data_IF_356903208292
#
_entry.id   IF_356903208292
#
_cell.length_a   1.000
_cell.length_b   1.000
_cell.length_c   1.000
_cell.angle_alpha   90.00
_cell.angle_beta   90.00
_cell.angle_gamma   90.00
#
_symmetry.space_group_name_H-M   'P 1'
#
loop_
_entity.id
_entity.type
_entity.pdbx_description
1 polymer ?
#
# COMPACT_ATOMS: atom_id res chain seq x y z
N UNK A 1 33.68 -19.14 -40.21
CA UNK A 1 34.11 -18.68 -38.99
C UNK A 1 32.40 -18.90 -38.06
N UNK A 2 31.80 -19.62 -37.85
CA UNK A 2 30.30 -19.99 -36.60
C UNK A 2 30.60 -19.99 -35.17
N UNK A 3 31.05 -18.65 -34.84
CA UNK A 3 31.04 -18.57 -33.02
C UNK A 3 29.89 -19.32 -32.72
N UNK A 4 29.72 -20.34 -32.66
CA UNK A 4 29.01 -20.90 -31.27
C UNK A 4 29.27 -20.20 -29.72
N UNK A 5 28.13 -19.54 -29.45
CA UNK A 5 28.17 -19.11 -28.50
C UNK A 5 27.38 -20.26 -27.42
N UNK A 6 28.54 -20.65 -26.29
CA UNK A 6 27.77 -21.68 -25.67
C UNK A 6 27.14 -21.14 -24.49
N UNK A 7 26.02 -21.30 -24.20
CA UNK A 7 25.23 -20.41 -23.31
C UNK A 7 25.72 -21.80 -21.69
N UNK A 8 25.90 -21.61 -20.97
CA UNK A 8 26.34 -22.39 -20.14
C UNK A 8 24.83 -22.50 -19.23
N UNK A 9 23.95 -23.06 -19.59
CA UNK A 9 22.78 -23.68 -18.51
C UNK A 9 23.36 -23.91 -17.14
N UNK A 10 23.97 -23.82 -16.32
CA UNK A 10 23.91 -23.81 -14.63
C UNK A 10 22.49 -23.58 -14.32
N UNK A 11 21.63 -24.83 -14.14
CA UNK A 11 20.92 -25.32 -14.06
C UNK A 11 21.20 -25.26 -12.46
N UNK A 12 20.05 -24.25 -11.80
CA UNK A 12 20.40 -24.18 -10.04
C UNK A 12 19.41 -24.91 -9.79
N UNK A 13 20.01 -26.40 -9.25
CA UNK A 13 18.73 -27.35 -8.74
C UNK A 13 17.96 -26.75 -7.85
N UNK A 14 18.31 -25.97 -6.97
CA UNK A 14 17.57 -25.05 -5.75
C UNK A 14 16.16 -24.56 -6.20
N UNK A 15 16.17 -24.17 -7.28
CA UNK A 15 15.22 -22.63 -7.46
C UNK A 15 13.65 -23.33 -7.91
N UNK A 16 13.77 -24.99 -7.59
CA UNK A 16 12.35 -25.55 -8.02
C UNK A 16 11.41 -25.43 -6.90
N UNK A 17 12.01 -25.69 -5.31
CA UNK A 17 11.48 -26.02 -4.24
C UNK A 17 10.98 -24.81 -3.84
N UNK A 18 11.60 -23.96 -3.87
CA UNK A 18 11.83 -22.57 -2.99
C UNK A 18 10.80 -21.52 -3.60
N UNK A 19 10.40 -21.80 -5.38
CA UNK A 19 9.44 -20.80 -6.22
C UNK A 19 8.22 -21.92 -5.24
N UNK A 20 8.08 -23.24 -5.38
CA UNK A 20 6.48 -23.80 -4.71
C UNK A 20 6.36 -23.33 -3.32
N UNK A 21 7.02 -22.91 -2.87
CA UNK A 21 7.05 -23.00 -1.28
C UNK A 21 6.86 -21.56 -1.43
N UNK A 22 7.31 -20.69 -1.85
CA UNK A 22 7.07 -19.39 -2.05
C UNK A 22 5.03 -18.99 -2.73
N UNK A 23 5.09 -19.35 -3.77
CA UNK A 23 3.75 -19.41 -3.96
C UNK A 23 2.64 -20.10 -3.11
N UNK A 24 3.46 -21.18 -2.61
CA UNK A 24 1.96 -21.97 -1.65
C UNK A 24 2.05 -20.92 -0.94
N UNK A 25 2.86 -19.81 -0.18
CA UNK A 25 2.30 -19.17 1.28
C UNK A 25 1.32 -18.45 1.29
N UNK A 26 0.38 -18.33 1.93
CA UNK A 26 -1.03 -17.75 1.99
C UNK A 26 -1.11 -16.38 2.39
N UNK A 27 -0.02 -15.87 2.52
CA UNK A 27 0.18 -14.36 2.06
C UNK A 27 0.64 -13.44 1.10
N UNK A 28 1.24 -14.76 0.49
CA UNK A 28 0.85 -14.38 -1.13
C UNK A 28 -0.42 -14.59 -1.74
N UNK A 29 -1.00 -15.01 -1.79
CA UNK A 29 -2.00 -15.24 -2.18
C UNK A 29 -2.87 -14.46 -1.59
N UNK A 30 -3.19 -13.82 -0.33
CA UNK A 30 -3.41 -12.64 0.38
C UNK A 30 -3.65 -11.75 -0.39
N UNK A 31 -2.28 -11.23 -0.65
CA UNK A 31 -1.69 -10.04 -0.84
C UNK A 31 -2.30 -9.79 -2.88
N UNK A 32 -2.16 -10.79 -3.82
CA UNK A 32 -3.25 -10.84 -4.90
C UNK A 32 -4.57 -10.40 -4.30
N UNK A 33 -5.14 -11.14 -3.54
CA UNK A 33 -6.42 -11.29 -3.34
C UNK A 33 -6.82 -9.65 -2.99
N UNK A 34 -6.28 -9.19 -1.95
CA UNK A 34 -6.88 -7.95 -1.50
C UNK A 34 -5.63 -6.43 -2.07
N UNK A 35 -5.10 -7.09 -3.69
CA UNK A 35 -4.77 -6.04 -4.17
C UNK A 35 -3.23 -5.16 -3.35
N UNK A 36 -2.45 -6.15 -2.55
CA UNK A 36 -1.30 -5.26 -2.33
C UNK A 36 -0.11 -6.29 -3.04
N UNK A 37 0.69 -4.83 -3.44
CA UNK A 37 1.69 -4.85 -4.48
C UNK A 37 2.85 -6.05 -3.69
N UNK A 38 3.03 -6.46 -2.71
CA UNK A 38 3.66 -7.31 -1.93
C UNK A 38 3.23 -7.69 -0.17
N UNK A 39 3.60 -9.16 -0.29
CA UNK A 39 2.97 -10.39 1.21
C UNK A 39 3.63 -8.85 2.10
N UNK A 40 4.51 -8.38 2.47
CA UNK A 40 5.18 -7.44 3.18
C UNK A 40 3.92 -6.27 3.92
N UNK A 41 2.71 -5.72 3.13
CA UNK A 41 1.94 -5.06 3.31
C UNK A 41 1.62 -5.71 4.87
N UNK A 42 1.30 -7.10 4.69
CA UNK A 42 0.30 -7.50 6.00
C UNK A 42 1.39 -7.15 7.27
N UNK A 43 2.50 -7.43 7.26
CA UNK A 43 3.24 -6.73 8.66
C UNK A 43 2.84 -5.59 9.33
N UNK A 44 3.04 -4.36 8.22
CA UNK A 44 2.88 -3.40 8.47
C UNK A 44 1.63 -2.97 8.69
N UNK A 45 0.25 -3.79 8.48
CA UNK A 45 -0.69 -3.81 9.07
C UNK A 45 -1.00 -4.50 10.07
N UNK A 46 -0.18 -5.54 10.91
CA UNK A 46 -0.19 -6.20 11.63
C UNK A 46 0.42 -5.42 12.94
N UNK A 47 1.16 -4.86 12.41
CA UNK A 47 2.37 -4.07 13.20
C UNK A 47 1.02 -3.01 13.79
N UNK A 48 0.22 -1.88 12.85
CA UNK A 48 0.38 -0.90 13.15
C UNK A 48 -1.32 -1.02 13.69
N UNK A 49 -2.01 -2.95 13.81
CA UNK A 49 -2.90 -3.14 14.64
C UNK A 49 -2.70 -3.43 16.00
N UNK A 50 -1.36 -3.76 16.56
CA UNK A 50 -0.75 -3.79 18.01
C UNK A 50 -0.72 -2.53 18.32
N UNK A 51 -0.20 -1.41 17.31
CA UNK A 51 0.71 -0.60 18.10
C UNK A 51 -0.20 0.95 18.03
N UNK A 52 -0.71 0.72 17.22
CA UNK A 52 -2.00 2.11 16.53
C UNK A 52 -0.93 3.36 16.91
N UNK A 53 0.17 3.01 15.72
CA UNK A 53 0.87 4.46 15.54
C UNK A 53 1.01 5.18 14.05
N UNK A 54 0.28 4.36 13.14
CA UNK A 54 -0.40 5.30 12.05
C UNK A 54 -1.46 5.90 12.37
N UNK A 55 -1.61 7.10 12.34
CA UNK A 55 -2.76 7.95 12.97
C UNK A 55 -2.92 8.99 11.57
N UNK A 56 -3.95 9.95 11.01
CA UNK A 56 -4.17 10.47 10.30
C UNK A 56 -3.61 12.01 10.40
N UNK A 57 -2.91 12.21 9.57
CA UNK A 57 -2.14 13.90 9.75
C UNK A 57 -0.16 13.12 10.25
N UNK A 58 0.00 12.04 10.50
CA UNK A 58 1.44 11.95 10.74
C UNK A 58 2.19 12.06 9.28
N UNK A 59 3.30 12.50 9.51
CA UNK A 59 4.14 12.86 8.28
C UNK A 59 5.01 11.55 8.74
N UNK A 60 5.04 10.42 7.96
CA UNK A 60 5.93 9.05 7.49
C UNK A 60 6.88 9.28 6.38
N UNK A 61 7.61 8.66 6.62
CA UNK A 61 9.22 8.35 5.83
C UNK A 61 9.28 6.80 5.35
N UNK A 62 8.84 6.53 4.59
CA UNK A 62 9.34 4.87 4.01
C UNK A 62 10.36 5.06 3.25
N UNK A 63 11.67 4.07 4.17
CA UNK A 63 12.86 4.08 3.11
C UNK A 63 13.29 2.81 2.90
N UNK A 64 13.17 2.33 1.49
CA UNK A 64 13.20 0.99 1.04
C UNK A 64 12.14 0.76 0.22
N UNK A 65 10.88 2.00 -0.37
CA UNK A 65 9.61 1.62 -0.76
C UNK A 65 9.76 0.30 -1.91
N UNK A 66 11.02 0.01 -2.28
CA UNK A 66 10.74 -1.32 -3.67
C UNK A 66 10.11 -2.50 -2.55
N UNK A 67 9.08 -2.89 -3.20
CA UNK A 67 8.05 -2.69 -4.25
C UNK A 67 6.67 -1.71 -4.25
N UNK A 68 6.44 -1.26 -3.20
CA UNK A 68 5.37 -0.01 -2.14
C UNK A 68 4.82 -0.23 -1.68
N UNK A 69 4.90 -2.00 -1.60
CA UNK A 69 3.39 -2.77 -0.67
C UNK A 69 3.08 -1.62 0.85
N UNK A 70 4.38 -1.55 1.42
CA UNK A 70 4.35 -0.39 2.90
C UNK A 70 3.36 1.23 2.30
N UNK A 71 4.38 1.93 1.53
CA UNK A 71 3.57 2.59 1.14
C UNK A 71 1.88 2.74 0.70
N UNK A 72 2.03 1.76 0.00
CA UNK A 72 0.24 1.89 -0.02
C UNK A 72 -0.76 1.34 1.35
N UNK A 73 0.26 0.94 2.02
CA UNK A 73 -0.53 0.99 3.49
C UNK A 73 -0.55 2.35 4.21
N UNK A 74 0.30 3.03 4.36
CA UNK A 74 0.52 4.13 5.02
C UNK A 74 -0.39 5.07 3.89
N UNK A 75 -0.47 5.48 2.65
CA UNK A 75 -1.76 6.15 2.54
C UNK A 75 -2.98 6.05 2.87
N UNK A 76 -3.24 4.63 3.28
CA UNK A 76 -5.04 4.39 3.33
C UNK A 76 -4.56 4.88 4.79
N UNK A 77 -3.69 4.72 5.76
CA UNK A 77 -4.19 4.49 7.26
C UNK A 77 -3.53 6.49 7.39
N UNK A 78 -2.76 7.04 6.63
CA UNK A 78 -2.34 7.96 7.27
C UNK A 78 -2.50 9.67 6.52
N UNK A 79 -3.62 9.39 5.58
CA UNK A 79 -3.91 10.60 4.98
C UNK A 79 -5.68 10.45 5.15
N UNK A 80 -5.88 11.75 6.61
CA UNK A 80 -7.05 12.16 6.72
C UNK A 80 -7.89 12.72 5.75
N UNK A 81 -7.46 13.51 4.74
CA UNK A 81 -8.68 13.89 4.04
C UNK A 81 -9.58 13.51 3.47
N UNK A 82 -9.05 11.76 2.45
CA UNK A 82 -9.73 10.60 1.86
C UNK A 82 -10.78 10.23 2.59
N UNK A 83 -10.76 10.24 4.25
CA UNK A 83 -11.49 9.59 4.27
C UNK A 83 -13.38 10.42 4.76
N UNK A 84 -12.64 12.01 5.22
CA UNK A 84 -14.18 12.74 5.19
C UNK A 84 -14.67 12.46 3.90
N UNK A 85 -14.03 13.25 3.00
CA UNK A 85 -14.70 12.88 1.44
C UNK A 85 -15.79 11.85 1.34
N UNK A 86 -15.12 10.69 1.62
CA UNK A 86 -15.88 9.09 1.12
C UNK A 86 -16.88 9.29 2.38
N UNK A 87 -17.25 9.67 3.64
CA UNK A 87 -17.78 9.36 4.57
C UNK A 87 -19.01 10.54 3.60
N UNK A 88 -18.82 12.00 3.72
CA UNK A 88 -19.45 12.83 2.81
C UNK A 88 -20.04 12.58 1.97
N UNK A 89 -19.48 11.69 0.76
CA UNK A 89 -20.21 11.06 -0.30
C UNK A 89 -21.21 10.00 0.10
N UNK A 90 -21.01 9.07 1.28
CA UNK A 90 -21.78 7.84 1.70
C UNK A 90 -22.84 8.20 2.62
N UNK A 91 -22.21 9.28 2.79
CA UNK A 91 -23.62 9.55 3.75
C UNK A 91 -24.40 10.87 2.86
N UNK A 92 -24.40 10.73 1.53
CA UNK A 92 -25.25 12.21 0.94
C UNK A 92 -26.40 10.85 0.20
N UNK A 93 -27.73 10.70 0.62
CA UNK A 93 -28.68 10.63 0.91
C UNK A 93 -29.28 11.85 0.95
N UNK A 94 -29.48 13.20 -0.54
CA UNK A 94 -29.62 14.37 0.41
C UNK A 94 -29.19 15.34 1.16
N UNK A 95 -27.98 15.77 0.73
CA UNK A 95 -27.71 17.27 1.53
C UNK A 95 -27.50 18.28 0.09
N UNK A 96 -27.90 19.67 0.19
CA UNK A 96 -28.67 20.63 -0.76
C UNK A 96 -27.01 20.99 -1.05
N UNK A 97 -27.25 21.38 -2.45
CA UNK A 97 -25.99 21.90 -3.04
C UNK A 97 -25.18 23.04 -2.52
N UNK A 98 -25.41 23.72 -1.76
CA UNK A 98 -25.23 24.61 -1.01
C UNK A 98 -23.72 24.23 0.06
N UNK A 99 -24.15 22.83 0.21
CA UNK A 99 -23.73 22.55 1.56
C UNK A 99 -21.51 21.97 0.96
N UNK A 100 -22.32 21.64 -0.59
CA UNK A 100 -20.92 20.89 -1.59
C UNK A 100 -19.80 21.59 -1.46
N UNK A 101 -20.52 23.16 -1.68
CA UNK A 101 -19.68 24.63 -1.69
C UNK A 101 -18.38 24.36 -0.55
N UNK A 102 -19.25 24.28 0.93
CA UNK A 102 -17.97 24.55 2.16
C UNK A 102 -17.37 23.22 2.50
N UNK A 103 -17.40 22.30 1.23
CA UNK A 103 -16.81 21.23 1.63
C UNK A 103 -15.15 21.18 0.83
N UNK A 104 -15.36 21.39 -0.51
CA UNK A 104 -14.43 22.00 -1.39
C UNK A 104 -13.13 23.03 -0.57
N UNK A 105 -13.36 23.66 0.45
CA UNK A 105 -12.18 24.31 1.39
C UNK A 105 -11.68 23.44 2.08
N UNK A 106 -10.43 23.70 1.94
CA UNK A 106 -9.39 22.57 2.44
C UNK A 106 -9.38 23.41 4.43
N UNK A 107 -9.91 22.63 5.32
CA UNK A 107 -10.09 23.07 6.34
C UNK A 107 -8.72 23.05 7.26
N UNK A 108 -7.84 23.77 7.34
CA UNK A 108 -6.40 24.57 7.31
C UNK A 108 -6.32 23.66 8.54
N UNK A 109 -7.11 23.25 9.19
CA UNK A 109 -6.52 22.89 10.97
C UNK A 109 -6.91 21.17 10.52
N UNK A 110 -7.38 20.92 9.38
CA UNK A 110 -6.84 19.34 9.16
C UNK A 110 -5.47 18.72 8.20
N UNK A 111 -4.39 18.23 8.99
CA UNK A 111 -3.08 17.83 8.60
C UNK A 111 -3.79 16.91 7.59
N UNK A 112 -3.64 17.15 6.29
CA UNK A 112 -3.52 15.76 5.26
C UNK A 112 -1.55 15.20 5.77
N UNK A 113 -1.61 14.13 6.33
CA UNK A 113 -0.55 13.02 6.42
C UNK A 113 0.37 12.98 5.26
N UNK A 114 1.44 12.99 5.54
CA UNK A 114 2.40 13.12 4.24
C UNK A 114 3.59 11.57 4.18
N UNK A 115 3.21 10.95 2.50
CA UNK A 115 3.90 9.58 2.85
C UNK A 115 5.23 9.89 2.07
N UNK A 116 6.52 10.03 2.58
CA UNK A 116 7.59 9.96 1.51
C UNK A 116 8.48 9.09 1.39
N UNK A 117 8.28 8.11 0.08
CA UNK A 117 8.99 7.14 -0.69
C UNK A 117 9.84 7.36 -1.02
N UNK A 118 11.26 6.75 -0.29
CA UNK A 118 12.83 6.94 -0.69
C UNK A 118 12.93 5.94 -1.25
#
# INVERSE_FOLDING_TARGET
MFVKRFFSTSTCHSTKAWMTKHVSDPYVRRSVKENYRARSAFKLIEMNDAYKFLQPGHIVIDMGAAPGAWSQVLVKKVNARINTRKKAIQQNELLHPSEITSLHRPNPDLKCGTVIAL
#
